data_IF_660649558502
#
_entry.id   IF_660649558502
#
_cell.length_a   1.000
_cell.length_b   1.000
_cell.length_c   1.000
_cell.angle_alpha   90.00
_cell.angle_beta   90.00
_cell.angle_gamma   90.00
#
_symmetry.space_group_name_H-M   'P 1'
#
loop_
_entity.id
_entity.type
_entity.pdbx_description
1 polymer ?
#
# COMPACT_ATOMS: atom_id res chain seq x y z
N UNK A 1 -4.84 8.96 -34.79
CA UNK A 1 -5.71 9.66 -34.55
C UNK A 1 -6.78 10.91 -34.95
N UNK A 2 -7.79 10.53 -35.10
CA UNK A 2 -8.60 11.34 -35.44
C UNK A 2 -9.94 11.83 -34.29
N UNK A 3 -10.49 13.10 -35.34
CA UNK A 3 -11.97 13.08 -34.28
C UNK A 3 -13.15 11.87 -34.55
N UNK A 4 -13.72 11.73 -32.97
CA UNK A 4 -14.90 10.34 -33.09
C UNK A 4 -13.93 9.25 -32.75
N UNK A 5 -12.49 9.03 -32.54
CA UNK A 5 -12.23 8.18 -32.39
C UNK A 5 -12.17 7.52 -30.72
N UNK A 6 -12.01 6.30 -30.41
CA UNK A 6 -12.17 5.94 -29.20
C UNK A 6 -10.46 5.99 -28.70
N UNK A 7 -10.16 6.23 -27.53
CA UNK A 7 -8.37 6.14 -27.30
C UNK A 7 -8.03 6.00 -25.67
N UNK A 8 -7.58 5.03 -25.22
CA UNK A 8 -6.91 4.52 -23.84
C UNK A 8 -6.07 6.12 -23.58
N UNK A 9 -6.69 6.27 -22.53
CA UNK A 9 -5.57 7.76 -22.33
C UNK A 9 -5.05 8.01 -20.56
N UNK A 10 -3.99 8.43 -19.85
CA UNK A 10 -3.67 8.30 -18.42
C UNK A 10 -4.16 9.76 -18.08
N UNK A 11 -5.07 9.32 -16.66
CA UNK A 11 -5.77 10.25 -16.19
C UNK A 11 -4.88 10.07 -14.89
N UNK A 12 -4.76 11.18 -13.72
CA UNK A 12 -4.35 11.31 -12.38
C UNK A 12 -3.82 10.05 -11.87
N UNK A 13 -2.96 9.11 -12.88
CA UNK A 13 -2.13 7.86 -13.03
C UNK A 13 -3.20 6.48 -13.22
N UNK A 14 -4.30 6.81 -13.66
CA UNK A 14 -5.31 5.90 -13.68
C UNK A 14 -5.08 5.95 -16.08
N UNK A 15 -5.66 4.61 -16.66
CA UNK A 15 -5.86 4.48 -17.49
C UNK A 15 -7.43 4.60 -18.11
N UNK A 16 -7.93 5.69 -18.53
CA UNK A 16 -9.34 5.70 -18.76
C UNK A 16 -9.83 5.91 -20.48
N UNK A 17 -10.64 5.31 -20.62
CA UNK A 17 -10.91 5.11 -22.33
C UNK A 17 -11.58 6.36 -22.58
N UNK A 18 -11.42 7.30 -23.43
CA UNK A 18 -12.01 8.20 -23.89
C UNK A 18 -12.59 8.30 -25.52
N UNK A 19 -13.25 9.20 -25.77
CA UNK A 19 -13.23 9.31 -27.21
C UNK A 19 -12.90 10.75 -27.61
N UNK A 20 -12.28 11.37 -28.64
CA UNK A 20 -11.45 12.25 -29.31
C UNK A 20 -12.72 13.23 -29.87
N UNK A 21 -12.23 14.43 -29.25
CA UNK A 21 -13.31 15.79 -30.17
C UNK A 21 -12.88 16.42 -30.91
N UNK A 22 -11.01 16.84 -30.65
CA UNK A 22 -10.35 17.24 -31.31
C UNK A 22 -9.11 17.42 -30.72
N UNK A 23 -8.26 17.39 -32.06
CA UNK A 23 -6.70 16.80 -32.34
C UNK A 23 -6.27 18.67 -32.89
N UNK A 24 -5.26 18.69 -31.88
CA UNK A 24 -4.43 19.96 -32.18
C UNK A 24 -3.18 19.33 -31.83
N UNK A 25 -2.08 20.09 -31.95
CA UNK A 25 -0.74 20.09 -32.09
C UNK A 25 -0.08 19.36 -30.86
N UNK A 26 -0.02 19.96 -30.02
CA UNK A 26 0.46 19.40 -28.59
C UNK A 26 -0.74 18.68 -27.46
N UNK A 27 -2.16 19.14 -27.70
CA UNK A 27 -2.92 18.72 -26.86
C UNK A 27 -4.35 17.77 -27.88
N UNK A 28 -5.15 17.29 -26.72
CA UNK A 28 -6.17 16.82 -27.67
C UNK A 28 -7.03 16.82 -26.20
N UNK A 29 -8.48 17.23 -26.77
CA UNK A 29 -9.87 17.44 -26.40
C UNK A 29 -10.22 16.03 -26.31
N UNK A 30 -10.74 15.48 -25.35
CA UNK A 30 -10.96 14.08 -25.18
C UNK A 30 -12.70 14.29 -24.47
N UNK A 31 -13.88 13.67 -24.71
CA UNK A 31 -14.76 12.33 -23.89
C UNK A 31 -14.95 12.03 -23.13
N UNK A 32 -14.75 12.18 -21.70
CA UNK A 32 -14.78 10.81 -20.62
C UNK A 32 -15.61 9.84 -20.78
N UNK A 33 -16.96 10.83 -19.99
CA UNK A 33 -18.28 9.95 -19.77
C UNK A 33 -18.99 11.26 -20.48
N UNK A 34 -20.45 11.24 -20.22
CA UNK A 34 -21.61 11.89 -20.93
C UNK A 34 -21.68 13.25 -20.13
N UNK A 35 -20.80 14.64 -21.16
CA UNK A 35 -21.32 15.39 -21.04
C UNK A 35 -19.57 15.65 -20.45
N UNK A 36 -18.85 15.21 -19.77
CA UNK A 36 -17.49 15.86 -19.19
C UNK A 36 -16.14 15.45 -20.21
N UNK A 37 -15.48 16.52 -20.19
CA UNK A 37 -14.06 16.87 -21.23
C UNK A 37 -13.32 17.15 -20.27
N UNK A 38 -11.91 16.57 -21.17
CA UNK A 38 -10.91 16.76 -20.44
C UNK A 38 -9.80 17.17 -21.72
N UNK A 39 -9.18 18.30 -21.45
CA UNK A 39 -7.96 18.45 -22.34
C UNK A 39 -6.43 18.42 -21.61
N UNK A 40 -5.94 16.96 -22.50
CA UNK A 40 -4.77 16.15 -22.02
C UNK A 40 -3.55 16.85 -23.15
N UNK A 41 -1.98 16.38 -22.88
CA UNK A 41 -1.20 16.39 -23.60
C UNK A 41 -1.44 15.24 -24.68
N UNK A 42 -0.84 15.53 -25.49
CA UNK A 42 -0.90 13.97 -26.23
C UNK A 42 -0.31 12.79 -26.34
N UNK A 43 1.29 13.21 -25.52
CA UNK A 43 1.79 11.73 -24.94
C UNK A 43 1.17 10.97 -23.55
N UNK A 44 -0.03 11.67 -23.05
CA UNK A 44 -1.03 11.17 -22.08
C UNK A 44 -2.04 9.73 -22.68
N UNK A 45 -1.90 10.01 -24.24
CA UNK A 45 -2.68 8.57 -24.79
C UNK A 45 -1.79 7.27 -24.97
N UNK A 46 -2.02 6.65 -24.70
CA UNK A 46 -1.28 5.07 -24.20
C UNK A 46 -1.72 4.53 -25.30
N UNK A 47 -3.33 4.52 -25.93
CA UNK A 47 -3.51 3.65 -27.46
C UNK A 47 -4.66 4.58 -28.27
N UNK A 48 -4.41 4.29 -29.23
CA UNK A 48 -5.23 4.90 -29.87
C UNK A 48 -5.99 3.69 -30.98
N UNK A 49 -7.18 3.34 -30.77
CA UNK A 49 -7.81 2.33 -30.74
C UNK A 49 -8.40 2.10 -32.47
N UNK A 50 -8.42 3.25 -33.47
CA UNK A 50 -8.95 3.24 -34.62
C UNK A 50 -10.44 3.14 -35.14
N UNK A 51 -10.91 2.74 -33.69
CA UNK A 51 -12.59 2.28 -33.45
C UNK A 51 -13.31 4.37 -34.02
N UNK A 52 -14.02 4.95 -34.57
CA UNK A 52 -14.69 5.83 -34.91
C UNK A 52 -16.17 5.52 -34.00
N UNK A 53 -16.62 6.53 -33.24
CA UNK A 53 -18.10 6.47 -32.63
C UNK A 53 -18.85 7.43 -32.93
N UNK A 54 -19.86 7.89 -33.36
CA UNK A 54 -20.70 8.93 -33.62
C UNK A 54 -21.50 9.52 -31.75
N UNK A 55 -21.83 8.45 -31.35
CA UNK A 55 -23.18 8.76 -30.01
C UNK A 55 -22.04 8.50 -28.65
N UNK A 56 -22.53 9.33 -28.09
CA UNK A 56 -21.85 9.67 -26.51
C UNK A 56 -21.44 8.34 -25.59
N UNK A 57 -22.77 7.52 -25.66
CA UNK A 57 -23.34 6.20 -25.18
C UNK A 57 -22.23 5.38 -25.48
N UNK A 58 -21.66 4.99 -26.84
CA UNK A 58 -20.59 4.51 -27.54
C UNK A 58 -19.66 4.05 -26.67
N UNK A 59 -18.93 5.23 -26.05
CA UNK A 59 -18.16 5.33 -25.32
C UNK A 59 -18.12 4.57 -23.71
N UNK A 60 -19.67 4.58 -23.21
CA UNK A 60 -19.70 3.86 -21.78
C UNK A 60 -19.82 2.28 -22.12
N UNK A 61 -20.43 2.11 -23.13
CA UNK A 61 -21.02 0.40 -23.86
C UNK A 61 -19.11 0.03 -24.09
N UNK A 62 -18.18 0.55 -25.17
CA UNK A 62 -17.13 0.28 -24.92
C UNK A 62 -16.56 0.32 -24.13
N UNK A 63 -16.56 0.67 -22.97
CA UNK A 63 -15.85 0.42 -21.77
C UNK A 63 -16.38 -0.19 -20.79
N UNK A 64 -17.84 -0.84 -21.09
CA UNK A 64 -17.95 -1.93 -20.15
C UNK A 64 -17.71 -3.16 -20.46
N UNK A 65 -17.43 -3.02 -22.07
CA UNK A 65 -17.20 -4.48 -22.47
C UNK A 65 -15.45 -4.63 -22.51
N UNK A 66 -14.70 -3.08 -22.90
CA UNK A 66 -13.38 -3.99 -22.67
C UNK A 66 -13.02 -4.42 -20.93
N UNK A 67 -13.48 -3.43 -20.27
CA UNK A 67 -14.03 -3.54 -18.50
C UNK A 67 -14.10 -5.21 -18.61
N UNK A 68 -15.14 -5.70 -19.12
CA UNK A 68 -16.08 -7.08 -18.62
C UNK A 68 -14.39 -8.25 -19.44
N UNK A 69 -13.95 -7.91 -20.35
CA UNK A 69 -12.24 -8.65 -20.99
C UNK A 69 -11.58 -8.69 -20.16
N UNK A 70 -11.53 -7.77 -19.05
CA UNK A 70 -9.92 -7.95 -17.91
C UNK A 70 -10.06 -8.98 -17.22
N UNK A 71 -11.05 -9.97 -17.34
CA UNK A 71 -11.43 -10.90 -15.99
C UNK A 71 -10.93 -11.79 -17.28
N UNK A 72 -10.93 -12.06 -18.69
CA UNK A 72 -10.81 -13.19 -19.56
C UNK A 72 -8.74 -13.14 -19.57
N UNK A 73 -8.27 -12.22 -19.23
CA UNK A 73 -6.61 -11.78 -18.85
C UNK A 73 -5.97 -12.35 -18.19
N UNK A 74 -5.14 -13.29 -18.47
CA UNK A 74 -4.47 -13.92 -17.72
C UNK A 74 -2.93 -13.40 -18.02
N UNK A 75 -2.30 -12.59 -16.72
CA UNK A 75 -1.04 -11.86 -16.53
C UNK A 75 -0.30 -12.58 -16.10
N UNK A 76 -0.31 -13.73 -15.62
CA UNK A 76 0.69 -14.76 -14.72
C UNK A 76 0.79 -15.45 -16.31
N UNK A 77 0.03 -16.35 -16.85
CA UNK A 77 -0.15 -17.38 -17.52
C UNK A 77 1.10 -16.62 -19.13
N UNK A 78 0.28 -15.20 -19.92
CA UNK A 78 1.53 -14.64 -20.32
C UNK A 78 3.29 -14.48 -19.83
N UNK A 79 2.76 -13.98 -18.77
CA UNK A 79 4.38 -13.97 -18.14
C UNK A 79 5.44 -15.53 -18.00
N UNK A 80 4.50 -16.68 -18.12
CA UNK A 80 4.85 -17.62 -17.87
C UNK A 80 5.36 -18.60 -19.85
N UNK A 81 4.73 -17.85 -20.88
CA UNK A 81 5.05 -17.65 -21.83
C UNK A 81 6.55 -17.24 -22.49
N UNK A 82 6.87 -16.03 -21.71
CA UNK A 82 7.10 -14.89 -22.47
C UNK A 82 8.82 -14.97 -21.41
N UNK A 83 8.56 -15.15 -20.22
CA UNK A 83 9.45 -14.96 -19.00
C UNK A 83 11.08 -15.30 -19.07
N UNK A 84 11.01 -16.53 -19.96
CA UNK A 84 12.61 -16.59 -20.42
C UNK A 84 13.08 -16.25 -21.40
N UNK A 85 12.39 -15.64 -22.36
CA UNK A 85 13.07 -14.77 -23.83
C UNK A 85 13.79 -13.60 -23.50
N UNK A 86 13.46 -13.05 -22.13
CA UNK A 86 13.99 -11.39 -21.90
C UNK A 86 13.73 -10.36 -22.87
N UNK A 87 13.07 -10.82 -23.42
CA UNK A 87 12.49 -9.51 -24.71
C UNK A 87 11.75 -8.83 -24.47
N UNK A 88 12.24 -7.54 -25.01
CA UNK A 88 10.94 -6.44 -24.52
C UNK A 88 9.74 -6.11 -25.86
N UNK A 89 8.56 -6.47 -25.31
CA UNK A 89 7.37 -6.84 -25.83
C UNK A 89 6.35 -5.48 -25.98
N UNK A 90 5.88 -5.56 -27.49
CA UNK A 90 4.91 -4.31 -27.31
C UNK A 90 3.53 -4.85 -26.62
N UNK A 91 2.40 -3.93 -26.75
CA UNK A 91 1.15 -4.50 -26.28
C UNK A 91 0.74 -5.23 -27.47
N UNK A 92 0.94 -5.16 -28.42
CA UNK A 92 0.42 -6.04 -29.70
C UNK A 92 0.99 -7.47 -29.88
N UNK A 93 2.48 -7.38 -29.78
CA UNK A 93 2.88 -8.82 -29.44
C UNK A 93 2.16 -9.65 -28.06
N UNK A 94 2.08 -8.85 -26.89
CA UNK A 94 1.13 -9.83 -26.00
C UNK A 94 -0.44 -9.79 -25.99
N UNK A 95 -1.05 -8.88 -26.95
CA UNK A 95 -2.58 -9.32 -27.86
C UNK A 95 -2.12 -10.62 -28.47
N UNK A 96 -1.92 -10.94 -29.48
CA UNK A 96 -1.33 -11.77 -29.93
C UNK A 96 -0.90 -13.33 -29.85
N UNK A 97 -0.48 -13.24 -28.25
CA UNK A 97 -0.07 -14.23 -27.69
C UNK A 97 -1.49 -14.67 -26.64
N UNK A 98 -2.06 -14.10 -26.86
CA UNK A 98 -3.46 -13.67 -25.69
C UNK A 98 -4.53 -14.41 -26.85
N UNK A 99 -4.65 -13.84 -28.13
CA UNK A 99 -5.90 -14.03 -29.04
C UNK A 99 -5.81 -14.52 -30.28
N UNK A 100 -4.16 -14.66 -30.62
CA UNK A 100 -3.77 -14.64 -31.98
C UNK A 100 -4.01 -13.50 -32.77
N UNK A 101 -3.61 -13.67 -34.26
CA UNK A 101 -3.59 -12.32 -34.84
C UNK A 101 -4.73 -11.69 -35.09
N UNK A 102 -4.57 -10.38 -34.76
CA UNK A 102 -5.86 -9.59 -34.70
C UNK A 102 -7.31 -9.46 -34.13
N UNK A 103 -5.92 -9.91 -32.61
CA UNK A 103 -7.18 -8.80 -31.34
C UNK A 103 -7.79 -7.65 -31.63
N UNK A 104 -8.85 -7.61 -31.30
CA UNK A 104 -9.87 -6.50 -31.55
C UNK A 104 -9.59 -5.26 -30.55
N UNK A 105 -10.50 -4.49 -30.97
CA UNK A 105 -9.80 -2.80 -30.34
C UNK A 105 -9.80 -3.01 -28.59
N UNK A 106 -11.27 -3.97 -28.15
CA UNK A 106 -11.59 -4.22 -27.26
C UNK A 106 -10.57 -5.05 -26.21
N UNK A 107 -9.90 -5.87 -27.04
CA UNK A 107 -9.37 -6.70 -26.23
C UNK A 107 -7.83 -6.09 -25.94
N UNK A 108 -7.35 -5.44 -27.18
CA UNK A 108 -6.28 -4.36 -26.95
C UNK A 108 -6.30 -3.88 -25.53
N UNK A 109 -7.35 -2.81 -25.35
CA UNK A 109 -7.47 -2.06 -24.58
C UNK A 109 -7.77 -2.53 -22.96
N UNK A 110 -8.73 -3.82 -22.99
CA UNK A 110 -8.66 -5.17 -21.69
C UNK A 110 -6.92 -5.50 -21.61
N UNK A 111 -6.55 -5.57 -22.15
CA UNK A 111 -4.86 -6.30 -21.73
C UNK A 111 -4.53 -4.95 -21.51
N UNK A 112 -4.16 -4.31 -22.07
CA UNK A 112 -3.81 -2.69 -21.04
C UNK A 112 -4.42 -2.59 -19.86
N UNK A 113 -5.57 -2.46 -19.94
CA UNK A 113 -5.76 -2.19 -18.30
C UNK A 113 -5.68 -2.99 -17.35
N UNK A 114 -5.86 -4.23 -17.83
CA UNK A 114 -4.92 -5.37 -17.20
C UNK A 114 -3.51 -4.99 -16.54
N UNK A 115 -2.96 -5.67 -17.62
CA UNK A 115 -1.21 -4.82 -17.26
C UNK A 115 -1.10 -3.40 -16.83
N UNK A 116 -1.84 -2.81 -16.66
CA UNK A 116 -1.65 -1.07 -15.72
C UNK A 116 -1.87 -1.82 -14.24
N UNK A 117 -2.73 -2.41 -13.76
CA UNK A 117 -3.43 -3.17 -12.79
C UNK A 117 -2.43 -4.26 -11.94
N UNK A 118 -1.78 -4.76 -13.02
CA UNK A 118 -1.10 -5.98 -12.68
C UNK A 118 0.12 -5.34 -13.11
N UNK A 119 1.29 -4.79 -11.87
CA UNK A 119 2.50 -4.29 -12.49
C UNK A 119 3.69 -5.38 -11.87
N UNK A 120 3.08 -7.00 -11.13
CA UNK A 120 3.43 -7.81 -10.95
C UNK A 120 4.87 -8.57 -11.94
N UNK A 121 3.82 -8.62 -13.18
CA UNK A 121 5.05 -9.53 -13.71
C UNK A 121 5.62 -8.70 -15.11
N UNK A 122 5.38 -8.00 -15.29
CA UNK A 122 5.98 -6.82 -16.27
C UNK A 122 6.26 -5.54 -16.22
N UNK A 123 7.24 -5.10 -16.16
CA UNK A 123 7.77 -3.84 -16.18
C UNK A 123 7.63 -3.13 -17.57
N UNK A 124 6.89 -1.96 -17.44
CA UNK A 124 6.49 -1.14 -18.54
C UNK A 124 7.21 0.27 -18.75
N UNK A 125 7.77 -0.05 -19.76
CA UNK A 125 8.41 2.13 -20.02
C UNK A 125 7.85 2.25 -21.31
N UNK A 126 7.04 3.36 -21.51
CA UNK A 126 6.65 4.09 -22.35
C UNK A 126 5.74 2.85 -23.37
N UNK A 127 4.71 1.92 -22.90
CA UNK A 127 4.15 1.02 -24.09
C UNK A 127 4.85 -0.33 -24.18
N UNK A 128 6.36 -0.35 -23.92
CA UNK A 128 7.21 -1.57 -24.06
C UNK A 128 7.24 -2.54 -22.52
N UNK A 129 6.74 -3.45 -22.39
CA UNK A 129 7.12 -4.33 -21.59
C UNK A 129 8.04 -5.33 -21.37
N UNK A 130 8.73 -5.59 -20.54
CA UNK A 130 9.57 -6.18 -20.17
C UNK A 130 9.28 -7.52 -19.36
N UNK A 131 9.08 -8.73 -19.54
CA UNK A 131 8.62 -9.69 -18.30
C UNK A 131 10.17 -9.39 -17.47
N UNK A 132 9.68 -9.58 -16.27
CA UNK A 132 10.44 -9.67 -14.82
C UNK A 132 10.90 -11.19 -14.72
N UNK A 133 12.04 -11.69 -14.19
CA UNK A 133 12.77 -13.01 -13.91
C UNK A 133 11.74 -13.36 -13.07
N UNK A 134 11.51 -14.67 -12.63
CA UNK A 134 10.83 -15.44 -11.82
C UNK A 134 11.96 -15.33 -10.59
N UNK A 135 13.00 -15.04 -10.77
CA UNK A 135 13.41 -14.39 -9.19
C UNK A 135 13.19 -12.94 -8.26
N UNK A 136 12.65 -12.36 -9.45
CA UNK A 136 12.16 -11.15 -9.05
C UNK A 136 10.54 -10.62 -8.67
N UNK A 137 10.27 -11.94 -9.19
CA UNK A 137 8.58 -12.13 -9.19
C UNK A 137 8.18 -12.23 -7.47
N UNK A 138 9.19 -13.27 -7.40
CA UNK A 138 9.08 -14.43 -5.80
C UNK A 138 9.27 -13.45 -4.86
N UNK A 139 10.69 -12.38 -5.21
CA UNK A 139 10.94 -11.65 -3.97
C UNK A 139 9.73 -10.24 -3.94
N UNK A 140 9.11 -9.88 -5.28
CA UNK A 140 7.64 -9.23 -4.86
C UNK A 140 6.97 -9.52 -4.51
N UNK A 141 6.44 -10.89 -4.45
CA UNK A 141 5.55 -11.69 -3.37
C UNK A 141 5.74 -11.83 -2.48
N UNK A 142 7.60 -12.25 -1.96
CA UNK A 142 7.34 -12.28 -0.38
C UNK A 142 7.35 -11.22 0.07
N UNK A 143 7.54 -10.08 -0.58
CA UNK A 143 7.73 -8.63 0.28
C UNK A 143 6.14 -8.14 0.45
N UNK A 144 5.37 -8.35 -0.65
CA UNK A 144 3.86 -7.91 -0.48
C UNK A 144 3.24 -8.99 0.83
N UNK A 145 3.39 -10.08 0.78
CA UNK A 145 2.91 -10.88 1.80
C UNK A 145 3.43 -10.37 3.26
N UNK A 146 4.80 -10.08 3.08
CA UNK A 146 5.28 -9.40 4.33
C UNK A 146 5.18 -8.15 4.93
N UNK A 147 4.53 -7.39 3.80
CA UNK A 147 4.27 -6.08 3.86
C UNK A 147 2.53 -6.01 4.22
N UNK A 148 2.15 -6.89 3.77
CA UNK A 148 0.62 -7.32 4.71
C UNK A 148 0.15 -7.74 5.81
N UNK A 149 0.97 -8.95 6.31
CA UNK A 149 1.33 -9.42 7.99
C UNK A 149 1.56 -8.10 8.70
N UNK A 150 2.56 -7.56 8.39
CA UNK A 150 2.96 -6.29 9.27
C UNK A 150 1.93 -5.34 9.33
N UNK A 151 1.32 -5.38 8.13
CA UNK A 151 0.24 -4.13 8.27
C UNK A 151 -1.18 -5.19 8.83
N UNK A 152 -1.73 -6.22 9.04
CA UNK A 152 -2.17 -6.79 9.53
C UNK A 152 -1.89 -7.06 11.37
N UNK A 153 -0.87 -7.18 11.34
CA UNK A 153 -0.36 -6.86 12.68
C UNK A 153 -0.17 -5.83 13.58
N UNK A 154 -0.01 -4.67 12.67
CA UNK A 154 -0.22 -3.32 13.34
C UNK A 154 -1.72 -2.87 13.47
N UNK A 155 -2.83 -3.52 12.52
CA UNK A 155 -3.87 -3.45 12.82
C UNK A 155 -4.13 -3.88 14.17
N UNK A 156 -4.07 -5.05 14.19
CA UNK A 156 -5.06 -5.65 15.35
C UNK A 156 -4.00 -5.98 16.75
N UNK A 157 -2.91 -5.05 16.81
CA UNK A 157 -2.28 -4.53 18.23
C UNK A 157 -3.09 -2.95 18.45
N UNK A 158 -3.42 -2.41 17.02
CA UNK A 158 -3.89 -0.93 17.91
C UNK A 158 -5.42 -1.41 18.18
N UNK A 159 -6.20 -2.07 17.65
CA UNK A 159 -7.59 -2.67 17.82
C UNK A 159 -7.42 -3.20 19.25
N UNK A 160 -6.56 -4.14 19.84
CA UNK A 160 -6.56 -4.53 20.73
C UNK A 160 -6.02 -3.62 22.21
N UNK A 161 -5.14 -2.86 21.90
CA UNK A 161 -5.08 -1.42 22.34
C UNK A 161 -5.88 -0.21 23.02
N UNK A 162 -6.80 -0.15 21.80
CA UNK A 162 -8.01 0.52 21.64
C UNK A 162 -9.05 0.08 22.65
N UNK A 163 -9.37 -1.42 22.92
CA UNK A 163 -10.17 -2.44 23.89
C UNK A 163 -9.87 -2.35 24.81
N UNK A 164 -8.01 -2.06 25.53
CA UNK A 164 -7.71 -1.68 26.59
C UNK A 164 -7.14 -3.62 26.77
N UNK A 165 -6.53 -4.35 25.63
CA UNK A 165 -6.18 -5.26 25.83
C UNK A 165 -5.03 -5.85 25.39
N UNK A 166 -4.14 -6.83 25.61
CA UNK A 166 -3.40 -6.93 24.74
C UNK A 166 -3.62 -8.52 23.76
N UNK A 167 -2.84 -8.62 22.29
CA UNK A 167 -2.95 -10.03 21.64
C UNK A 167 -2.43 -11.32 22.83
N UNK A 168 -3.34 -12.23 22.57
CA UNK A 168 -2.98 -13.39 23.75
C UNK A 168 -1.44 -13.48 23.46
N UNK A 169 -1.45 -13.76 21.97
CA UNK A 169 0.09 -14.72 21.61
C UNK A 169 0.84 -13.33 20.79
N UNK A 170 1.58 -12.70 21.08
CA UNK A 170 2.13 -11.48 20.07
C UNK A 170 2.72 -11.96 19.27
N UNK A 171 3.10 -11.47 17.58
CA UNK A 171 4.09 -12.18 16.90
C UNK A 171 5.09 -11.24 17.06
N UNK A 172 6.62 -11.37 16.67
CA UNK A 172 7.69 -10.56 17.19
C UNK A 172 7.38 -9.12 16.50
N UNK A 173 6.72 -9.05 15.48
CA UNK A 173 6.25 -7.88 14.76
C UNK A 173 5.23 -6.79 15.43
N UNK A 174 4.43 -7.27 16.40
CA UNK A 174 3.47 -7.03 17.13
C UNK A 174 4.32 -6.50 19.28
N UNK A 175 5.39 -7.17 18.96
CA UNK A 175 6.28 -7.14 20.01
C UNK A 175 6.91 -6.09 20.10
N UNK A 176 7.22 -5.69 18.49
CA UNK A 176 8.81 -4.54 18.04
C UNK A 176 7.63 -3.35 18.49
N UNK A 177 6.54 -3.36 17.59
CA UNK A 177 5.26 -2.22 17.65
C UNK A 177 4.67 -1.68 19.10
N UNK A 178 4.54 -2.39 20.09
CA UNK A 178 4.61 -2.26 20.98
C UNK A 178 5.48 -2.03 22.01
N UNK A 179 6.90 -2.19 21.70
CA UNK A 179 7.91 -1.71 22.28
C UNK A 179 7.96 -0.33 21.86
N UNK A 180 7.75 -0.04 20.57
CA UNK A 180 8.10 1.34 19.67
C UNK A 180 6.91 2.52 20.43
N UNK A 181 5.66 1.66 20.82
CA UNK A 181 4.57 2.61 21.42
C UNK A 181 4.86 2.91 22.72
N UNK A 182 5.70 1.93 24.04
CA UNK A 182 6.55 2.21 24.77
C UNK A 182 7.26 3.43 24.82
N UNK A 183 8.42 3.22 23.89
CA UNK A 183 9.60 4.33 24.01
C UNK A 183 8.93 5.34 23.16
N UNK A 184 8.05 5.75 22.18
CA UNK A 184 7.34 6.58 22.22
C UNK A 184 6.68 7.43 23.52
N UNK A 185 5.72 6.87 24.33
CA UNK A 185 5.36 7.07 25.73
C UNK A 185 5.98 7.80 26.62
N UNK A 186 7.39 7.18 26.31
CA UNK A 186 8.14 7.31 27.54
C UNK A 186 9.49 8.64 27.14
N UNK A 187 9.67 8.88 25.63
CA UNK A 187 10.61 9.81 25.74
C UNK A 187 9.85 10.72 24.52
N UNK A 188 8.54 10.56 23.82
CA UNK A 188 7.90 11.60 23.01
C UNK A 188 8.74 11.73 21.79
N UNK A 189 8.86 12.95 21.60
CA UNK A 189 9.45 13.21 20.07
C UNK A 189 10.77 13.50 20.10
N UNK A 190 11.59 12.85 20.67
CA UNK A 190 12.57 12.36 21.14
C UNK A 190 13.10 11.00 21.09
N UNK A 191 11.90 10.46 20.63
CA UNK A 191 12.04 8.63 20.28
C UNK A 191 12.06 8.54 18.57
N UNK A 192 13.64 7.86 18.60
CA UNK A 192 13.83 7.79 16.96
C UNK A 192 12.64 7.24 15.96
N UNK A 193 11.67 6.38 16.70
CA UNK A 193 10.96 6.05 15.69
C UNK A 193 9.68 6.45 15.96
N UNK A 194 9.24 7.88 16.43
CA UNK A 194 8.33 8.87 16.85
C UNK A 194 7.45 9.03 15.68
N UNK A 195 8.20 8.88 14.66
CA UNK A 195 6.84 9.49 13.45
C UNK A 195 6.16 7.92 13.21
N UNK A 196 6.73 6.72 13.26
CA UNK A 196 5.91 5.65 12.98
C UNK A 196 4.83 5.29 13.47
N UNK A 197 5.39 5.49 15.38
CA UNK A 197 4.30 5.53 15.98
C UNK A 197 3.53 6.15 15.77
N UNK A 198 3.15 7.43 15.38
CA UNK A 198 2.20 8.58 15.44
C UNK A 198 1.17 8.20 13.85
N UNK A 199 1.85 7.28 12.94
CA UNK A 199 1.29 7.18 11.92
C UNK A 199 0.54 5.70 12.21
N UNK A 200 1.09 5.11 12.72
CA UNK A 200 0.49 3.40 13.81
C UNK A 200 -0.89 4.00 14.68
N UNK A 201 -0.82 5.47 15.43
CA UNK A 201 -1.90 5.79 16.38
C UNK A 201 -2.90 6.70 15.63
N UNK A 202 -2.52 7.33 14.33
CA UNK A 202 -3.23 8.35 13.76
C UNK A 202 -4.75 8.24 13.52
N UNK A 203 -5.25 7.03 13.63
CA UNK A 203 -6.82 6.65 13.30
C UNK A 203 -7.50 6.57 14.35
N UNK A 204 -7.00 6.49 15.95
CA UNK A 204 -7.51 6.48 16.87
C UNK A 204 -8.09 7.86 17.39
N UNK A 205 -9.74 7.97 17.73
CA UNK A 205 -9.90 8.70 17.63
C UNK A 205 -10.28 9.30 19.59
N UNK A 206 -9.83 9.59 19.83
CA UNK A 206 -9.93 10.18 21.69
C UNK A 206 -9.73 11.41 21.53
N UNK A 207 -10.29 11.90 22.89
CA UNK A 207 -10.39 13.37 22.96
C UNK A 207 -9.14 13.91 23.55
N UNK A 208 -7.69 13.45 23.22
CA UNK A 208 -6.58 14.07 23.84
C UNK A 208 -5.94 14.06 21.96
N UNK A 209 -5.80 15.46 21.85
CA UNK A 209 -4.91 15.81 20.78
C UNK A 209 -3.09 15.82 20.36
N UNK A 210 -2.99 15.37 21.89
CA UNK A 210 -1.63 14.93 22.26
C UNK A 210 -1.29 13.35 22.30
N UNK A 211 0.01 13.22 20.85
CA UNK A 211 -0.15 11.79 20.07
C UNK A 211 0.78 11.09 21.91
N UNK A 212 1.59 11.54 22.37
CA UNK A 212 2.62 10.98 23.33
C UNK A 212 1.36 10.81 24.59
N UNK A 213 0.91 11.60 25.31
CA UNK A 213 -0.43 11.48 26.07
C UNK A 213 -1.62 10.33 25.64
N UNK A 214 -1.83 10.03 24.56
CA UNK A 214 -2.37 8.76 23.90
C UNK A 214 -2.05 7.26 24.11
N UNK A 215 -0.43 7.24 23.72
CA UNK A 215 0.38 6.39 23.33
C UNK A 215 0.42 5.86 25.38
N UNK A 216 0.37 6.73 25.87
CA UNK A 216 0.90 6.56 27.31
C UNK A 216 -0.88 5.95 27.73
N UNK A 217 -1.84 6.67 27.34
CA UNK A 217 -3.30 6.29 28.02
C UNK A 217 -3.78 4.52 27.57
N UNK A 218 -3.27 4.50 26.29
CA UNK A 218 -3.41 3.01 25.67
C UNK A 218 -2.47 2.03 26.33
N UNK A 219 -1.53 2.55 26.87
CA UNK A 219 -0.85 1.07 27.51
C UNK A 219 -1.21 1.09 28.97
N UNK A 220 -1.75 2.24 29.75
CA UNK A 220 -2.09 1.90 30.64
C UNK A 220 -3.59 1.14 30.57
N UNK A 221 -4.06 1.76 29.68
CA UNK A 221 -5.42 0.79 29.84
C UNK A 221 -5.51 -0.61 29.15
N UNK A 222 -4.58 -1.01 28.62
CA UNK A 222 -3.97 -2.28 28.10
C UNK A 222 -2.90 -3.25 29.06
N UNK A 223 -2.94 -2.68 30.33
CA UNK A 223 -2.17 -3.15 31.62
C UNK A 223 -0.48 -3.00 31.78
N UNK A 224 -0.08 -2.27 30.39
CA UNK A 224 1.13 -2.45 30.16
C UNK A 224 2.03 -1.46 30.92
N UNK A 225 1.30 -0.54 31.56
CA UNK A 225 2.10 0.71 32.24
C UNK A 225 0.95 1.12 33.36
N UNK A 226 1.63 1.42 34.74
CA UNK A 226 0.47 1.79 35.67
C UNK A 226 0.21 3.53 35.31
N UNK A 227 -0.73 3.62 35.80
CA UNK A 227 -1.39 4.75 35.70
C UNK A 227 -0.01 5.54 36.72
N UNK A 228 0.72 5.69 37.90
CA UNK A 228 1.67 6.33 38.26
C UNK A 228 2.86 5.79 37.63
N UNK A 229 3.07 5.08 36.56
CA UNK A 229 4.53 4.60 35.78
C UNK A 229 5.62 5.50 36.04
N UNK A 230 6.66 5.39 36.65
CA UNK A 230 7.91 6.32 36.77
C UNK A 230 8.65 6.39 35.56
N UNK A 231 7.99 7.19 34.17
CA UNK A 231 8.76 7.42 33.23
C UNK A 231 9.81 8.19 33.34
N UNK A 232 10.03 9.02 34.08
CA UNK A 232 11.50 9.37 34.35
C UNK A 232 12.35 9.13 34.79
N UNK A 233 12.38 7.77 35.90
CA UNK A 233 13.60 6.85 35.75
C UNK A 233 13.96 6.27 34.88
N UNK A 234 13.35 5.63 33.86
CA UNK A 234 13.06 5.24 32.33
C UNK A 234 13.68 5.84 31.57
N UNK A 235 13.71 7.14 31.35
CA UNK A 235 14.15 8.26 30.32
C UNK A 235 15.80 8.45 31.20
N UNK A 236 15.40 8.47 32.39
CA UNK A 236 17.12 8.55 32.44
C UNK A 236 18.26 7.47 32.85
N UNK A 237 17.74 5.89 32.30
CA UNK A 237 17.99 4.92 32.29
C UNK A 237 18.20 4.26 34.26
N UNK A 238 17.79 5.00 34.65
CA UNK A 238 18.25 4.29 36.26
C UNK A 238 16.89 3.11 36.49
N UNK A 239 17.96 2.23 37.22
CA UNK A 239 17.23 0.76 37.33
C UNK A 239 16.09 1.18 38.44
N UNK A 240 14.84 0.44 38.04
CA UNK A 240 14.16 0.47 39.64
C UNK A 240 13.90 -0.75 39.85
N UNK A 241 14.63 -1.76 39.93
CA UNK A 241 14.55 -2.87 40.32
C UNK A 241 16.27 -3.00 41.19
N UNK A 242 16.40 -2.92 42.71
CA UNK A 242 17.56 -3.14 43.44
C UNK A 242 18.47 -4.66 42.89
N UNK A 243 19.46 -4.37 43.08
CA UNK A 243 20.37 -5.34 42.89
C UNK A 243 20.26 -6.63 43.50
N UNK A 244 20.11 -7.91 43.20
CA UNK A 244 20.09 -8.64 43.94
C UNK A 244 20.56 -9.35 45.15
N UNK A 245 21.94 -8.84 44.82
CA UNK A 245 23.26 -8.50 45.84
C UNK A 245 22.67 -7.79 46.98
N UNK A 246 22.19 -6.34 46.91
CA UNK A 246 21.56 -5.84 47.91
C UNK A 246 20.11 -5.99 48.54
N UNK A 247 19.43 -6.96 47.78
CA UNK A 247 18.12 -7.56 48.18
C UNK A 247 18.59 -8.70 49.36
N UNK A 248 19.60 -9.56 48.71
CA UNK A 248 20.23 -10.48 49.62
C UNK A 248 20.77 -9.98 50.97
N UNK A 249 21.82 -8.81 50.96
CA UNK A 249 21.98 -8.31 52.36
C UNK A 249 20.97 -7.80 53.14
N UNK A 250 20.17 -7.27 52.58
CA UNK A 250 18.81 -6.31 53.62
C UNK A 250 18.01 -7.55 54.01
N UNK A 251 17.98 -8.44 53.32
CA UNK A 251 17.64 -9.44 54.36
C UNK A 251 18.20 -10.43 55.21
N UNK A 252 19.40 -10.36 55.62
CA UNK A 252 20.31 -10.37 57.04
C UNK A 252 20.03 -9.57 57.76
N UNK A 253 19.67 -8.29 57.32
CA UNK A 253 19.86 -7.49 58.69
C UNK A 253 18.54 -7.85 59.67
N UNK A 254 19.35 -7.76 60.52
CA UNK A 254 18.55 -7.83 61.74
C UNK A 254 18.13 -6.54 62.73
N UNK A 255 16.41 -6.29 62.36
CA UNK A 255 16.00 -5.32 62.81
C UNK A 255 16.08 -4.90 64.43
N UNK A 256 16.11 -6.12 65.10
CA UNK A 256 15.89 -5.99 66.61
C UNK A 256 17.28 -5.45 67.44
N UNK A 257 17.53 -4.27 66.68
CA UNK A 257 18.93 -3.66 67.28
C UNK A 257 18.39 -2.11 67.30
N UNK A 258 17.55 -1.85 65.92
CA UNK A 258 17.40 -0.73 65.31
C UNK A 258 16.30 0.27 66.17
N UNK A 259 15.20 -0.30 66.79
CA UNK A 259 14.29 0.45 67.26
C UNK A 259 14.49 1.10 69.07
N UNK A 260 15.35 0.55 69.88
CA UNK A 260 15.78 1.03 70.96
C UNK A 260 15.68 2.45 70.99
#
# INVERSE_FOLDING_TARGET
>A
MRAGELVAARLSGEITIAKVLEVEASRVRILLRQKKEARIPAERIVLATGIIVSHDDDVDRFKAEAEALTGSVDVEELWEVVRDESTALSLEDLAELSWGQGAEASQRVALLLKLDRETLYFVNEKGVYTPRSESAVEEIKTRREREARNAHDATALVDALTEGQLPPEMTPHQQILLRDVRGFAVHGDNYTRGPAVKSLLDGIQRATGDMQRLAFDLLVDAGVFSPDEPLELEREGIPEEFPEAAITEARVVDYTHALA
#
